data_IF_861323991070
#
_entry.id   IF_861323991070
#
_cell.length_a   1.000
_cell.length_b   1.000
_cell.length_c   1.000
_cell.angle_alpha   90.00
_cell.angle_beta   90.00
_cell.angle_gamma   90.00
#
_symmetry.space_group_name_H-M   'P 1'
#
loop_
_entity.id
_entity.type
_entity.pdbx_description
1 polymer ?
#
# COMPACT_ATOMS: atom_id res chain seq x y z
N UNK A 1 -16.02 -38.98 20.67
CA UNK A 1 -17.38 -39.46 19.49
C UNK A 1 -17.57 -37.82 19.00
N UNK A 2 -17.08 -36.99 18.07
CA UNK A 2 -16.73 -37.40 16.69
C UNK A 2 -18.32 -37.47 15.54
N UNK A 3 -18.23 -36.26 15.44
CA UNK A 3 -19.11 -36.72 14.21
C UNK A 3 -19.70 -34.89 13.84
N UNK A 4 -19.16 -33.95 12.98
CA UNK A 4 -19.49 -32.91 12.14
C UNK A 4 -18.16 -32.59 11.33
N UNK A 5 -18.07 -33.08 10.29
CA UNK A 5 -17.48 -33.15 8.94
C UNK A 5 -18.06 -33.72 7.57
N UNK A 6 -18.55 -32.34 7.12
CA UNK A 6 -19.09 -32.81 5.54
C UNK A 6 -20.25 -32.33 4.59
N UNK A 7 -19.49 -30.92 4.25
CA UNK A 7 -20.40 -30.39 3.08
C UNK A 7 -19.34 -29.81 2.16
N UNK A 8 -18.61 -30.64 1.29
CA UNK A 8 -18.31 -30.01 0.49
C UNK A 8 -18.64 -30.85 -0.94
N UNK A 9 -18.44 -29.85 -1.86
CA UNK A 9 -18.67 -30.04 -3.79
C UNK A 9 -20.32 -30.73 -4.19
N UNK A 10 -20.76 -29.39 -5.09
CA UNK A 10 -20.49 -29.50 -6.28
C UNK A 10 -21.02 -28.82 -7.29
N UNK A 11 -20.52 -27.73 -7.97
CA UNK A 11 -20.88 -27.52 -9.46
C UNK A 11 -19.95 -27.04 -9.84
N UNK A 12 -19.91 -28.46 -11.31
CA UNK A 12 -18.60 -28.03 -12.21
C UNK A 12 -19.41 -27.81 -13.79
N UNK A 13 -19.31 -26.90 -14.09
CA UNK A 13 -19.67 -26.87 -15.71
C UNK A 13 -18.72 -25.95 -16.35
N UNK A 14 -18.20 -26.51 -17.57
CA UNK A 14 -17.16 -25.85 -18.30
C UNK A 14 -18.21 -24.66 -19.36
N UNK A 15 -17.24 -23.54 -20.05
CA UNK A 15 -17.54 -23.53 -21.44
C UNK A 15 -15.81 -22.63 -21.37
N UNK A 16 -15.33 -22.47 -23.13
CA UNK A 16 -14.04 -22.26 -22.79
C UNK A 16 -13.65 -20.84 -23.13
N UNK A 17 -12.45 -21.13 -23.71
CA UNK A 17 -11.42 -19.70 -24.25
C UNK A 17 -9.81 -19.83 -24.54
N UNK A 18 -9.84 -20.45 -25.67
CA UNK A 18 -8.12 -19.94 -25.94
C UNK A 18 -8.03 -18.75 -26.79
N UNK A 19 -7.11 -18.12 -27.52
CA UNK A 19 -5.75 -17.76 -26.13
C UNK A 19 -5.63 -16.12 -26.44
N UNK A 20 -4.66 -15.61 -25.45
CA UNK A 20 -4.27 -14.19 -25.87
C UNK A 20 -3.12 -14.20 -25.53
N UNK A 21 -2.05 -13.53 -26.00
CA UNK A 21 -0.24 -13.63 -26.79
C UNK A 21 -0.17 -12.51 -25.44
N UNK A 22 0.92 -13.29 -24.61
CA UNK A 22 1.21 -11.93 -23.57
C UNK A 22 2.43 -11.37 -24.37
N UNK A 23 1.60 -9.98 -25.00
CA UNK A 23 3.47 -9.35 -25.64
C UNK A 23 4.28 -8.81 -24.86
N UNK A 24 4.61 -9.47 -24.56
CA UNK A 24 6.26 -9.06 -24.98
C UNK A 24 6.41 -7.18 -24.60
N UNK A 25 7.31 -6.82 -23.41
CA UNK A 25 8.10 -5.37 -23.02
C UNK A 25 7.62 -4.32 -23.88
N UNK A 26 7.82 -3.54 -22.22
CA UNK A 26 7.60 -1.64 -22.17
C UNK A 26 8.51 -2.08 -21.84
N UNK A 27 9.87 -2.49 -22.03
CA UNK A 27 11.29 -0.56 -21.20
C UNK A 27 11.27 -0.21 -22.39
N UNK A 28 11.14 0.81 -22.02
CA UNK A 28 10.54 2.15 -23.32
C UNK A 28 10.71 3.65 -22.53
N UNK A 29 12.00 4.33 -22.15
CA UNK A 29 11.11 5.79 -22.04
C UNK A 29 10.67 6.46 -20.76
N UNK A 30 11.61 6.63 -19.67
CA UNK A 30 11.57 7.58 -18.68
C UNK A 30 10.84 9.37 -20.19
N UNK A 31 9.80 8.95 -20.39
CA UNK A 31 9.88 10.45 -21.21
C UNK A 31 10.06 11.76 -20.54
N UNK A 32 11.19 12.51 -20.93
CA UNK A 32 11.33 13.83 -20.36
C UNK A 32 10.03 15.21 -20.28
N UNK A 33 8.92 14.53 -20.63
CA UNK A 33 7.78 15.53 -21.22
C UNK A 33 6.89 15.12 -19.24
N UNK A 34 6.26 16.40 -19.46
CA UNK A 34 5.09 16.63 -18.46
C UNK A 34 4.53 15.40 -18.23
N UNK A 35 4.35 14.50 -16.81
CA UNK A 35 3.62 13.58 -16.93
C UNK A 35 2.21 13.82 -16.77
N UNK A 36 1.35 13.05 -17.29
CA UNK A 36 -0.14 12.93 -17.68
C UNK A 36 -0.82 12.11 -16.72
N UNK A 37 -0.93 11.92 -15.12
CA UNK A 37 -1.90 11.21 -14.26
C UNK A 37 -3.09 11.10 -14.23
N UNK A 38 -3.70 10.54 -14.51
CA UNK A 38 -5.36 9.99 -15.13
C UNK A 38 -5.71 9.22 -13.61
N UNK A 39 -7.28 9.23 -13.77
CA UNK A 39 -7.68 8.30 -13.34
C UNK A 39 -7.89 7.77 -13.99
N UNK A 40 -8.07 6.12 -13.64
CA UNK A 40 -8.57 4.98 -14.43
C UNK A 40 -10.15 4.60 -13.99
N UNK A 41 -10.83 4.60 -14.32
CA UNK A 41 -12.75 4.27 -14.06
C UNK A 41 -12.45 2.95 -14.72
N UNK A 42 -11.58 2.42 -15.36
CA UNK A 42 -11.73 0.72 -16.07
C UNK A 42 -11.03 0.32 -15.18
N UNK A 43 -9.92 0.65 -14.60
CA UNK A 43 -8.84 -0.21 -13.99
C UNK A 43 -9.51 0.13 -12.08
N UNK A 44 -9.70 -0.97 -11.73
CA UNK A 44 -10.04 -1.44 -9.73
C UNK A 44 -9.10 -2.22 -9.22
N UNK A 45 -9.20 -2.04 -8.33
CA UNK A 45 -8.73 -3.30 -7.20
C UNK A 45 -9.46 -2.86 -6.29
N UNK A 46 -10.04 -3.88 -6.13
CA UNK A 46 -11.07 -4.68 -5.55
C UNK A 46 -12.50 -3.77 -5.24
N UNK A 47 -12.83 -3.11 -6.62
CA UNK A 47 -13.77 -2.17 -7.18
C UNK A 47 -13.67 -0.86 -6.37
N UNK A 48 -12.69 -0.55 -6.14
CA UNK A 48 -11.71 0.79 -5.85
C UNK A 48 -11.43 1.58 -6.83
N UNK A 49 -11.94 2.54 -7.55
CA UNK A 49 -10.92 3.28 -8.78
C UNK A 49 -9.60 3.58 -8.27
N UNK A 50 -8.71 3.51 -9.55
CA UNK A 50 -7.48 3.83 -9.54
C UNK A 50 -6.84 4.98 -10.05
N UNK A 51 -5.94 5.50 -9.32
CA UNK A 51 -5.37 6.74 -10.16
C UNK A 51 -3.50 6.15 -10.57
N UNK A 52 -3.55 6.27 -11.58
CA UNK A 52 -1.95 5.95 -12.50
C UNK A 52 -1.07 7.41 -13.65
N UNK A 53 0.15 7.38 -13.78
CA UNK A 53 0.71 8.04 -14.42
C UNK A 53 0.76 6.62 -15.60
N UNK A 54 0.84 6.79 -16.89
CA UNK A 54 1.08 6.19 -17.91
C UNK A 54 2.36 6.50 -18.14
N UNK A 55 3.11 7.55 -17.89
CA UNK A 55 4.61 8.26 -18.21
C UNK A 55 5.79 7.83 -16.97
N UNK A 56 5.22 7.11 -16.22
CA UNK A 56 5.76 6.50 -14.80
C UNK A 56 5.13 4.99 -14.59
N UNK A 57 5.78 4.48 -13.46
CA UNK A 57 5.36 3.73 -12.31
C UNK A 57 4.09 4.12 -11.35
N UNK A 58 3.82 5.20 -11.12
CA UNK A 58 3.13 5.58 -10.34
C UNK A 58 1.61 5.10 -10.30
N UNK A 59 1.09 4.54 -9.29
CA UNK A 59 -0.14 4.16 -9.35
C UNK A 59 -0.80 3.82 -8.04
N UNK A 60 -2.00 4.50 -7.48
CA UNK A 60 -2.58 3.98 -6.17
C UNK A 60 -4.14 3.58 -6.27
N UNK A 61 -4.86 3.42 -5.39
CA UNK A 61 -6.00 3.38 -4.76
C UNK A 61 -6.72 5.01 -4.14
N UNK A 62 -7.27 5.19 -5.05
CA UNK A 62 -8.56 6.47 -4.81
C UNK A 62 -9.51 5.30 -3.61
N UNK A 63 -8.98 6.21 -2.23
CA UNK A 63 -10.00 5.45 -1.02
C UNK A 63 -11.13 6.26 -0.86
N UNK A 64 -12.25 6.05 -0.62
CA UNK A 64 -13.57 6.88 -0.43
C UNK A 64 -13.32 8.13 0.82
N UNK A 65 -13.33 7.48 1.85
CA UNK A 65 -12.84 8.46 2.80
C UNK A 65 -11.78 9.23 2.76
N UNK A 66 -10.84 8.86 2.64
CA UNK A 66 -9.79 9.83 2.29
C UNK A 66 -9.37 10.63 0.65
N UNK A 67 -9.83 10.28 -0.31
CA UNK A 67 -10.05 10.74 -2.01
C UNK A 67 -10.83 11.41 -2.34
N UNK A 68 -12.63 11.02 -1.86
CA UNK A 68 -13.77 11.13 -2.76
C UNK A 68 -13.54 12.57 -3.48
N UNK A 69 -13.02 13.44 -3.26
CA UNK A 69 -12.83 14.92 -3.46
C UNK A 69 -11.63 15.45 -4.12
N UNK A 70 -10.43 14.27 -3.30
CA UNK A 70 -9.42 15.36 -3.12
C UNK A 70 -8.30 14.04 -4.71
N UNK A 71 -9.34 13.80 -5.63
CA UNK A 71 -8.52 13.25 -6.64
C UNK A 71 -7.85 13.96 -7.56
N UNK A 72 -8.30 15.40 -7.77
CA UNK A 72 -7.44 16.34 -8.92
C UNK A 72 -6.39 17.16 -8.20
N UNK A 73 -6.37 16.99 -6.79
CA UNK A 73 -5.16 17.39 -5.49
C UNK A 73 -3.88 16.03 -5.87
N UNK A 74 -4.53 15.13 -5.70
CA UNK A 74 -3.69 13.69 -5.66
C UNK A 74 -2.78 13.86 -7.76
N UNK A 75 -3.30 13.81 -8.38
CA UNK A 75 -3.39 13.86 -9.79
C UNK A 75 -2.22 15.11 -9.64
N UNK A 76 -2.65 16.58 -9.77
CA UNK A 76 -1.47 17.59 -9.71
C UNK A 76 -0.69 17.88 -8.87
N UNK A 77 -0.77 17.00 -7.60
CA UNK A 77 0.89 17.02 -6.72
C UNK A 77 1.46 15.96 -7.32
N UNK A 78 1.39 15.12 -8.35
CA UNK A 78 2.38 13.93 -9.31
C UNK A 78 2.46 14.61 -10.12
N UNK A 79 1.69 15.37 -10.60
CA UNK A 79 2.48 16.28 -12.07
C UNK A 79 3.51 17.22 -11.19
N UNK A 80 3.45 17.93 -10.03
CA UNK A 80 4.60 18.76 -9.25
C UNK A 80 5.65 17.63 -8.94
N UNK A 81 5.50 16.34 -8.50
CA UNK A 81 6.33 15.31 -8.08
C UNK A 81 6.67 14.68 -8.89
N UNK A 82 6.64 14.58 -10.65
CA UNK A 82 7.21 13.38 -11.36
C UNK A 82 8.34 12.66 -10.56
N UNK A 83 9.14 12.91 -10.24
CA UNK A 83 10.85 12.08 -9.45
C UNK A 83 9.98 11.46 -8.40
N UNK A 84 8.79 11.23 -8.00
CA UNK A 84 8.37 10.55 -6.32
C UNK A 84 7.41 9.29 -7.32
N UNK A 85 7.92 8.25 -8.14
CA UNK A 85 7.21 7.61 -8.60
C UNK A 85 7.11 6.56 -7.67
N UNK A 86 5.63 6.06 -7.00
CA UNK A 86 6.00 4.54 -6.34
C UNK A 86 4.15 3.79 -6.79
N UNK A 87 4.45 2.30 -7.16
CA UNK A 87 3.21 1.77 -7.91
C UNK A 87 2.80 1.01 -6.73
N UNK A 88 2.11 2.07 -5.76
CA UNK A 88 0.94 1.15 -5.03
C UNK A 88 0.20 0.07 -4.78
N UNK A 89 0.24 -0.34 -6.53
CA UNK A 89 -0.92 -1.75 -6.54
C UNK A 89 -0.15 -2.67 -6.53
N UNK A 90 1.64 -2.56 -6.75
CA UNK A 90 2.44 -3.59 -6.42
C UNK A 90 2.19 -4.63 -5.24
N UNK A 91 2.38 -5.76 -5.25
CA UNK A 91 3.08 -6.25 -3.62
C UNK A 91 3.46 -5.55 -2.80
N UNK A 92 3.30 -5.14 -1.33
CA UNK A 92 4.04 -4.53 -0.45
C UNK A 92 4.94 -5.32 0.22
N UNK A 93 6.36 -4.26 0.38
CA UNK A 93 7.55 -5.25 -0.14
C UNK A 93 7.90 -5.41 1.79
N UNK A 94 8.63 -6.25 1.99
CA UNK A 94 8.77 -6.85 3.49
C UNK A 94 9.33 -5.50 4.54
N UNK A 95 9.42 -4.66 4.06
CA UNK A 95 9.71 -3.36 4.92
C UNK A 95 9.30 -2.23 4.34
N UNK A 96 7.87 -1.38 5.54
CA UNK A 96 7.70 -0.39 4.74
C UNK A 96 8.08 0.95 5.51
N UNK A 97 7.69 2.24 5.18
CA UNK A 97 7.34 3.35 5.70
C UNK A 97 6.13 4.51 5.81
N UNK A 98 6.26 4.84 6.33
CA UNK A 98 5.58 6.42 6.50
C UNK A 98 5.93 7.04 5.67
N UNK A 99 5.06 7.83 4.51
CA UNK A 99 6.00 8.86 3.52
C UNK A 99 5.96 10.28 4.17
N UNK A 100 6.81 10.77 3.91
CA UNK A 100 6.66 12.54 4.27
C UNK A 100 5.75 13.29 4.42
N UNK A 101 4.68 12.75 3.40
CA UNK A 101 3.24 13.76 2.73
C UNK A 101 2.27 13.20 3.61
N UNK A 102 2.42 11.86 4.74
CA UNK A 102 1.72 11.40 5.46
C UNK A 102 1.73 12.12 6.82
N UNK A 103 0.87 12.77 7.65
CA UNK A 103 0.77 13.14 9.22
C UNK A 103 0.07 12.36 9.75
N UNK A 104 0.47 11.75 10.65
CA UNK A 104 -0.06 10.68 11.89
C UNK A 104 0.28 11.59 13.12
N UNK A 105 -0.91 11.01 13.96
CA UNK A 105 -0.88 11.28 15.40
C UNK A 105 -2.06 10.35 16.53
N UNK A 106 -1.89 9.88 17.44
CA UNK A 106 -2.40 9.50 18.53
C UNK A 106 -3.32 9.65 18.96
N UNK A 107 -5.01 9.07 18.86
CA UNK A 107 -5.62 10.05 20.06
C UNK A 107 -6.64 9.35 20.37
N UNK A 108 -6.78 8.80 21.89
CA UNK A 108 -8.04 7.81 22.60
C UNK A 108 -7.76 5.95 21.71
N UNK A 109 -6.47 5.45 21.79
CA UNK A 109 -6.72 4.44 20.95
C UNK A 109 -6.57 4.14 19.46
N UNK A 110 -6.81 5.50 18.41
CA UNK A 110 -6.86 5.64 17.32
C UNK A 110 -6.01 5.94 16.93
N UNK A 111 -5.42 6.21 15.46
CA UNK A 111 -4.51 7.26 14.72
C UNK A 111 -5.34 8.13 13.76
N UNK A 112 -5.11 9.22 13.73
CA UNK A 112 -5.43 10.45 13.02
C UNK A 112 -4.67 10.54 11.85
N UNK A 113 -4.54 10.28 10.78
CA UNK A 113 -3.73 9.95 9.79
C UNK A 113 -4.05 11.43 8.68
N UNK A 114 -3.50 12.03 8.19
CA UNK A 114 -3.29 13.17 7.06
C UNK A 114 -2.60 12.89 5.89
N UNK A 115 -3.35 13.05 4.82
CA UNK A 115 -2.53 13.04 4.00
C UNK A 115 -2.08 14.65 3.29
N UNK A 116 -1.12 15.42 3.24
CA UNK A 116 -0.76 16.41 2.89
C UNK A 116 -1.26 16.68 1.35
N UNK A 117 -0.78 15.55 0.10
CA UNK A 117 -1.11 15.79 -0.68
C UNK A 117 -2.73 16.63 -1.16
N UNK A 118 -3.55 15.93 -0.33
CA UNK A 118 -5.23 16.63 -0.43
C UNK A 118 -5.39 17.14 0.40
N UNK A 119 -4.76 17.34 1.89
CA UNK A 119 -5.38 17.95 2.79
C UNK A 119 -6.52 17.37 3.85
N UNK A 120 -6.28 16.21 3.11
CA UNK A 120 -7.81 15.14 3.74
C UNK A 120 -7.42 14.84 5.37
N UNK A 121 -8.19 14.30 6.49
CA UNK A 121 -7.71 13.65 7.73
C UNK A 121 -8.54 12.34 8.07
N UNK A 122 -7.77 11.38 7.95
CA UNK A 122 -9.10 10.09 8.79
C UNK A 122 -8.25 9.62 9.80
N UNK A 123 -9.67 9.31 10.18
CA UNK A 123 -9.74 8.33 11.59
C UNK A 123 -9.41 6.99 11.74
N UNK A 124 -8.34 6.32 11.47
CA UNK A 124 -8.47 4.60 11.99
C UNK A 124 -8.41 3.96 13.08
N UNK A 125 -9.04 2.70 13.25
CA UNK A 125 -8.87 2.29 14.24
C UNK A 125 -7.16 1.47 14.79
N UNK A 126 -7.30 0.71 16.36
CA UNK A 126 -6.31 0.47 17.13
C UNK A 126 -5.37 -0.70 15.93
N UNK A 127 -5.80 -1.21 15.15
CA UNK A 127 -4.98 -1.99 14.07
C UNK A 127 -3.78 -1.30 13.02
N UNK A 128 -4.78 -0.16 12.74
CA UNK A 128 -3.89 0.86 11.99
C UNK A 128 -2.83 1.80 12.47
N UNK A 129 -3.30 2.02 14.65
CA UNK A 129 -2.51 2.73 15.08
C UNK A 129 -1.33 1.85 15.44
N UNK A 130 -1.29 0.46 15.67
CA UNK A 130 -0.23 -0.36 15.89
C UNK A 130 0.59 -0.30 14.56
N UNK A 131 -0.31 -0.50 13.56
CA UNK A 131 1.27 -0.48 12.48
C UNK A 131 1.74 0.62 12.11
N UNK A 132 0.88 1.91 12.05
CA UNK A 132 1.75 3.03 12.06
C UNK A 132 2.96 2.88 12.81
N UNK A 133 2.76 2.60 14.35
CA UNK A 133 3.71 2.70 15.99
C UNK A 133 4.74 2.10 14.80
N UNK A 134 4.43 0.34 14.54
CA UNK A 134 5.31 -0.08 14.72
C UNK A 134 6.77 -0.05 13.11
N UNK A 135 5.94 0.20 11.77
CA UNK A 135 6.47 0.60 10.91
C UNK A 135 7.45 2.35 11.24
N UNK A 136 6.88 2.85 12.06
CA UNK A 136 7.41 4.30 12.24
C UNK A 136 8.78 3.83 13.50
N UNK A 137 8.92 2.78 13.91
CA UNK A 137 10.09 2.30 14.68
C UNK A 137 11.26 1.63 14.10
N UNK A 138 10.82 0.34 13.43
CA UNK A 138 11.36 -0.23 12.37
C UNK A 138 11.58 -0.58 11.19
N UNK A 139 9.88 0.00 10.47
CA UNK A 139 9.58 -0.58 9.26
C UNK A 139 9.03 -2.20 8.94
N UNK A 140 9.03 -2.64 10.37
CA UNK A 140 8.21 -3.99 10.21
C UNK A 140 6.62 -3.92 10.85
N UNK A 141 6.20 -4.71 10.79
CA UNK A 141 4.93 -5.43 11.34
C UNK A 141 5.07 -5.79 12.41
N UNK A 142 5.94 -6.59 12.65
CA UNK A 142 6.63 -7.49 14.26
C UNK A 142 5.50 -7.00 15.73
N UNK A 143 5.92 -5.84 15.87
CA UNK A 143 5.38 -5.75 16.91
C UNK A 143 3.73 -4.85 16.74
N UNK A 144 3.35 -4.88 15.62
CA UNK A 144 1.90 -4.14 15.46
C UNK A 144 1.39 -5.78 15.62
N UNK A 145 1.81 -6.86 14.86
CA UNK A 145 1.26 -8.11 15.22
C UNK A 145 1.57 -8.82 16.89
N UNK A 146 2.26 -8.45 17.21
CA UNK A 146 2.14 -8.73 18.45
C UNK A 146 1.01 -8.33 19.56
N UNK A 147 1.51 -6.38 19.19
CA UNK A 147 0.29 -5.74 20.45
C UNK A 147 -0.95 -6.32 19.79
N UNK A 148 -1.29 -6.76 18.83
CA UNK A 148 -2.71 -6.78 18.36
C UNK A 148 -3.49 -8.45 18.87
N UNK A 149 -2.32 -9.68 18.65
CA UNK A 149 -2.16 -10.64 19.24
C UNK A 149 -2.55 -10.56 20.86
N UNK A 150 -2.09 -9.72 21.46
CA UNK A 150 -2.40 -9.46 22.89
C UNK A 150 -3.93 -8.50 23.05
N UNK A 151 -3.93 -7.91 22.29
CA UNK A 151 -5.18 -6.84 22.47
C UNK A 151 -6.40 -7.75 22.59
N UNK A 152 -6.49 -8.39 21.30
CA UNK A 152 -7.50 -9.37 20.95
C UNK A 152 -7.51 -11.14 21.84
N UNK A 153 -6.52 -11.02 22.52
CA UNK A 153 -6.33 -12.33 22.87
C UNK A 153 -6.81 -13.54 22.21
N UNK A 154 -5.71 -13.46 20.87
CA UNK A 154 -6.05 -14.17 20.42
C UNK A 154 -4.59 -14.87 19.43
N UNK A 155 -4.03 -16.01 18.75
CA UNK A 155 -2.76 -16.56 18.55
C UNK A 155 -2.21 -14.98 17.37
N UNK A 156 -1.10 -15.65 17.38
CA UNK A 156 -0.15 -14.24 16.78
C UNK A 156 -0.28 -14.47 15.42
N UNK A 157 -0.31 -16.02 14.71
CA UNK A 157 -0.33 -16.03 13.22
C UNK A 157 -1.84 -15.79 12.51
N UNK A 158 -3.17 -15.70 13.62
CA UNK A 158 -4.24 -14.94 13.35
C UNK A 158 -4.03 -13.31 13.30
N UNK A 159 -3.20 -12.73 14.18
CA UNK A 159 -3.72 -11.73 14.36
C UNK A 159 -2.13 -11.11 13.17
N UNK A 160 -1.18 -11.68 12.48
CA UNK A 160 -0.50 -11.92 11.31
C UNK A 160 -1.33 -10.98 10.19
N UNK A 161 -2.35 -12.48 9.90
CA UNK A 161 -2.70 -12.18 9.01
C UNK A 161 -3.74 -10.95 8.59
N UNK A 162 -4.36 -10.61 9.73
CA UNK A 162 -5.11 -9.12 9.84
C UNK A 162 -4.45 -8.17 9.69
N UNK A 163 -2.97 -8.06 10.10
CA UNK A 163 -2.42 -6.79 10.03
C UNK A 163 -1.66 -7.03 8.87
N UNK A 164 -1.14 -7.79 7.98
CA UNK A 164 -0.91 -7.78 6.89
C UNK A 164 -1.63 -7.75 5.86
N UNK A 165 -2.57 -7.72 5.78
CA UNK A 165 -3.99 -7.66 5.23
C UNK A 165 -4.10 -5.96 5.23
N UNK A 166 -4.51 -5.33 6.45
CA UNK A 166 -4.66 -3.97 6.98
C UNK A 166 -3.13 -2.90 6.53
N UNK A 167 -1.93 -3.77 6.71
CA UNK A 167 -0.57 -2.41 5.90
C UNK A 167 -0.90 -2.67 4.39
N UNK A 168 -1.04 -4.12 3.85
CA UNK A 168 -1.38 -3.50 2.23
C UNK A 168 -2.04 -2.52 1.96
N UNK A 169 -3.61 -2.82 2.62
CA UNK A 169 -4.46 -1.85 2.36
C UNK A 169 -3.78 -0.27 2.58
N UNK A 170 -3.12 -0.18 3.85
CA UNK A 170 -2.66 1.58 3.77
C UNK A 170 -1.71 1.85 2.77
N UNK A 171 -1.05 0.56 2.22
CA UNK A 171 -0.08 1.13 1.54
C UNK A 171 -0.95 0.94 -0.24
N UNK A 172 -1.47 0.31 -0.69
CA UNK A 172 -1.99 0.23 -1.71
C UNK A 172 -2.89 2.02 -1.72
N UNK A 173 -3.20 2.55 -0.92
CA UNK A 173 -3.47 3.85 -0.67
C UNK A 173 -3.27 5.06 -0.29
N UNK A 174 -1.26 4.64 -0.64
CA UNK A 174 -0.38 5.91 -0.75
C UNK A 174 0.01 5.96 0.69
N UNK A 175 -0.82 5.52 2.18
CA UNK A 175 -0.04 5.78 3.36
C UNK A 175 0.98 5.21 3.90
N UNK A 176 1.21 3.91 3.23
CA UNK A 176 2.71 3.61 3.58
C UNK A 176 3.27 3.38 2.28
N UNK A 177 4.35 3.70 2.30
CA UNK A 177 5.75 3.07 0.73
C UNK A 177 6.57 2.48 1.60
N UNK A 178 7.39 1.39 0.33
CA UNK A 178 8.34 0.53 0.86
C UNK A 178 9.20 1.70 1.78
N UNK A 179 9.77 0.93 2.76
CA UNK A 179 11.22 1.80 3.13
C UNK A 179 12.07 1.86 1.99
N UNK A 180 12.82 2.45 1.58
CA UNK A 180 14.07 2.31 0.64
C UNK A 180 14.87 1.86 1.69
N UNK A 181 15.36 0.82 0.88
CA UNK A 181 16.40 0.40 1.95
C UNK A 181 17.09 1.41 2.39
N UNK A 182 17.72 1.16 3.72
CA UNK A 182 18.54 1.45 4.39
C UNK A 182 20.21 0.97 4.14
N UNK A 183 20.10 1.62 2.50
CA UNK A 183 20.94 1.41 1.93
C UNK A 183 21.96 2.98 2.40
N UNK A 184 22.64 2.86 3.72
CA UNK A 184 23.75 3.52 3.56
C UNK A 184 25.18 3.13 2.18
N UNK A 185 24.99 3.80 1.16
CA UNK A 185 26.92 4.03 1.16
C UNK A 185 27.19 3.32 1.75
N UNK A 186 28.32 2.58 2.75
CA UNK A 186 29.26 2.50 3.14
C UNK A 186 30.69 2.58 2.43
N UNK A 187 30.42 4.28 1.93
CA UNK A 187 31.85 4.26 1.24
C UNK A 187 32.39 5.70 2.18
N UNK A 188 32.85 4.98 3.41
CA UNK A 188 33.84 5.47 4.11
C UNK A 188 34.97 4.46 4.43
N UNK A 189 35.87 4.47 3.66
CA UNK A 189 37.03 3.79 3.93
C UNK A 189 38.11 4.19 2.65
N UNK A 190 38.82 5.21 2.84
CA UNK A 190 39.99 5.46 1.63
C UNK A 190 41.40 5.21 1.84
N UNK A 191 41.73 5.28 1.11
CA UNK A 191 43.23 4.18 0.76
C UNK A 191 44.12 3.67 2.26
N UNK A 192 44.70 2.72 2.03
CA UNK A 192 45.70 3.03 2.81
C UNK A 192 47.12 3.30 2.80
N UNK A 193 47.79 3.82 3.58
CA UNK A 193 48.76 4.09 3.14
C UNK A 193 50.28 3.51 3.56
#
# INVERSE_FOLDING_TARGET
MQNMLDQAARTTEAIGGRPRPVQRGVSGASGTGPHRPVRDRARSDRGQPVVHCPDCRWAQVLDEDLHEDAEEALLSWHREHPQKPVDHLAPPPGRLAVPAYVRWQETGGRVAVGDERTGETVMFNHECMAIFRSVAADGGLDAAVTANAHRLSISPPRARGDIVHIAAGLYRKGLLRPAASLQEPSQHGGPRA
#
